data_IF_812726499895
#
_entry.id   IF_812726499895
#
_cell.length_a   1.000
_cell.length_b   1.000
_cell.length_c   1.000
_cell.angle_alpha   90.00
_cell.angle_beta   90.00
_cell.angle_gamma   90.00
#
_symmetry.space_group_name_H-M   'P 1'
#
loop_
_entity.id
_entity.type
_entity.pdbx_description
1 polymer ?
#
# COMPACT_ATOMS: atom_id res chain seq x y z
N UNK A 1 -26.22 -6.48 5.75
CA UNK A 1 -25.09 -7.01 6.72
C UNK A 1 -23.99 -6.75 5.45
N UNK A 2 -23.13 -5.88 6.11
CA UNK A 2 -21.79 -5.44 5.69
C UNK A 2 -21.22 -6.57 5.50
N UNK A 3 -20.04 -6.90 4.25
CA UNK A 3 -18.67 -7.84 3.63
C UNK A 3 -17.72 -6.99 4.11
N UNK A 4 -16.85 -7.17 4.76
CA UNK A 4 -15.58 -6.69 5.12
C UNK A 4 -14.75 -7.71 4.87
N UNK A 5 -13.48 -7.59 4.14
CA UNK A 5 -12.39 -7.98 3.86
C UNK A 5 -11.45 -7.44 4.67
N UNK A 6 -10.24 -7.93 5.45
CA UNK A 6 -9.04 -7.81 6.57
C UNK A 6 -8.08 -8.42 5.81
N UNK A 7 -7.10 -7.41 5.25
CA UNK A 7 -5.57 -7.82 5.16
C UNK A 7 -4.71 -6.89 5.73
N UNK A 8 -3.79 -7.94 5.95
CA UNK A 8 -2.68 -7.55 6.91
C UNK A 8 -2.01 -8.79 7.52
N UNK A 9 -0.78 -9.27 7.46
CA UNK A 9 0.14 -10.29 7.47
C UNK A 9 0.24 -10.32 9.23
N UNK A 10 -0.34 -9.28 9.88
CA UNK A 10 -0.29 -9.42 11.22
C UNK A 10 -1.81 -9.33 11.88
N UNK A 11 -1.97 -10.78 12.58
CA UNK A 11 -3.09 -10.93 13.56
C UNK A 11 -3.27 -10.23 14.14
N UNK A 12 -2.85 -9.51 15.24
CA UNK A 12 -3.15 -9.01 16.14
C UNK A 12 -3.60 -7.33 15.80
N UNK A 13 -3.14 -7.19 14.47
CA UNK A 13 -3.85 -5.57 12.93
C UNK A 13 -5.38 -5.88 12.96
N UNK A 14 -5.26 -7.32 12.34
CA UNK A 14 -5.97 -7.87 11.70
C UNK A 14 -7.80 -8.34 12.93
N UNK A 15 -7.43 -8.83 13.93
CA UNK A 15 -8.20 -8.55 15.22
C UNK A 15 -8.75 -7.22 16.11
N UNK A 16 -7.41 -6.42 15.69
CA UNK A 16 -7.89 -4.98 16.22
C UNK A 16 -9.12 -3.98 15.31
N UNK A 17 -8.39 -4.35 14.21
CA UNK A 17 -9.31 -4.10 13.01
C UNK A 17 -10.78 -4.46 13.25
N UNK A 18 -11.10 -5.89 13.09
CA UNK A 18 -12.32 -6.45 13.50
C UNK A 18 -13.32 -6.64 14.47
N UNK A 19 -12.17 -6.02 15.83
CA UNK A 19 -12.96 -5.59 16.93
C UNK A 19 -13.70 -4.12 17.08
N UNK A 20 -12.85 -3.16 16.20
CA UNK A 20 -13.23 -1.75 16.28
C UNK A 20 -14.60 -1.54 15.50
N UNK A 21 -14.31 -2.12 13.84
CA UNK A 21 -15.65 -2.06 13.14
C UNK A 21 -16.61 -3.03 13.34
N UNK A 22 -16.72 -4.04 14.05
CA UNK A 22 -17.39 -4.62 14.33
C UNK A 22 -18.49 -4.15 15.23
N UNK A 23 -18.06 -3.15 16.21
CA UNK A 23 -18.86 -1.96 17.03
C UNK A 23 -19.15 -1.34 16.63
N UNK A 24 -18.54 -0.68 15.42
CA UNK A 24 -19.27 0.35 14.36
C UNK A 24 -20.15 0.34 13.71
N UNK A 25 -20.56 -0.93 13.13
CA UNK A 25 -21.15 -0.98 11.66
C UNK A 25 -22.22 -1.92 11.72
N UNK A 26 -22.07 -2.60 13.17
CA UNK A 26 -23.33 -3.08 13.38
C UNK A 26 -22.83 -4.67 12.79
N UNK A 27 -24.60 -5.15 11.93
CA UNK A 27 -24.21 -6.33 11.47
C UNK A 27 -22.78 -6.76 10.52
N UNK A 28 -21.98 -7.06 10.69
CA UNK A 28 -20.64 -7.22 9.70
C UNK A 28 -20.38 -8.54 9.49
N UNK A 29 -20.15 -9.32 7.97
CA UNK A 29 -19.59 -10.76 8.33
C UNK A 29 -18.54 -10.10 7.75
N UNK A 30 -17.46 -10.31 8.51
CA UNK A 30 -15.87 -10.39 8.60
C UNK A 30 -14.89 -11.81 7.81
N UNK A 31 -13.67 -11.56 6.99
CA UNK A 31 -12.99 -12.47 6.22
C UNK A 31 -11.90 -11.65 6.44
N UNK A 32 -10.58 -12.80 6.74
CA UNK A 32 -9.37 -12.09 6.80
C UNK A 32 -8.56 -12.95 5.42
N UNK A 33 -7.26 -12.12 5.34
CA UNK A 33 -6.23 -12.60 4.43
C UNK A 33 -4.86 -11.87 5.01
N UNK A 34 -3.97 -12.99 4.93
CA UNK A 34 -2.52 -12.54 5.53
C UNK A 34 -1.62 -12.55 3.99
N UNK A 35 -2.07 -12.70 2.96
CA UNK A 35 -1.25 -12.94 1.52
C UNK A 35 -2.08 -11.65 0.39
N UNK A 36 -1.29 -10.96 -0.54
CA UNK A 36 -2.18 -10.84 -1.24
C UNK A 36 -2.10 -11.31 -2.53
N UNK A 37 -2.47 -12.66 -2.55
CA UNK A 37 -2.36 -14.00 -3.08
C UNK A 37 -4.09 -14.56 -2.75
N UNK A 38 -4.56 -14.17 -1.23
CA UNK A 38 -5.39 -14.39 -0.59
C UNK A 38 -6.34 -13.31 -0.97
N UNK A 39 -6.57 -12.11 -0.87
CA UNK A 39 -6.61 -11.33 -1.11
C UNK A 39 -7.57 -11.39 -2.57
N UNK A 40 -6.66 -11.53 -3.57
CA UNK A 40 -7.29 -11.59 -5.41
C UNK A 40 -7.99 -13.00 -5.17
N UNK A 41 -7.47 -14.34 -4.95
CA UNK A 41 -8.57 -15.54 -4.59
C UNK A 41 -9.68 -15.17 -4.00
N UNK A 42 -10.17 -14.39 -2.61
CA UNK A 42 -11.40 -13.49 -1.76
C UNK A 42 -11.99 -12.43 -2.90
N UNK A 43 -11.79 -11.82 -3.25
CA UNK A 43 -12.25 -10.97 -4.50
C UNK A 43 -12.66 -11.59 -5.91
N UNK A 44 -12.15 -12.50 -6.01
CA UNK A 44 -12.63 -13.24 -7.14
C UNK A 44 -13.59 -14.26 -6.88
N UNK A 45 -13.74 -14.95 -5.95
CA UNK A 45 -14.75 -15.79 -5.19
C UNK A 45 -16.06 -14.88 -4.70
N UNK A 46 -16.08 -14.08 -4.09
CA UNK A 46 -17.27 -13.11 -3.18
C UNK A 46 -17.28 -11.60 -3.51
N UNK A 47 -18.23 -11.00 -3.35
CA UNK A 47 -18.28 -9.43 -3.28
C UNK A 47 -18.22 -8.91 -1.70
N UNK A 48 -17.01 -7.59 -1.87
CA UNK A 48 -17.05 -7.66 -1.06
C UNK A 48 -17.61 -5.98 -0.78
N UNK A 49 -17.95 -5.14 0.27
CA UNK A 49 -18.32 -4.00 0.36
C UNK A 49 -17.47 -3.17 0.44
N UNK A 50 -16.33 -3.63 1.42
CA UNK A 50 -14.85 -2.92 1.60
C UNK A 50 -13.85 -3.72 2.08
N UNK A 51 -12.58 -3.62 1.42
CA UNK A 51 -11.13 -4.17 1.76
C UNK A 51 -10.74 -3.19 2.75
N UNK A 52 -10.10 -3.56 3.89
CA UNK A 52 -8.97 -2.85 4.59
C UNK A 52 -7.79 -3.35 4.49
N UNK A 53 -7.31 -2.97 3.72
CA UNK A 53 -5.93 -3.41 2.94
C UNK A 53 -4.53 -3.27 3.31
N UNK A 54 -3.62 -3.76 3.97
CA UNK A 54 -2.12 -3.19 4.43
C UNK A 54 -1.37 -2.96 2.87
N UNK A 55 -0.63 -2.08 3.01
CA UNK A 55 0.21 -1.52 1.35
C UNK A 55 1.16 -2.83 1.77
N UNK A 56 1.70 -3.25 2.36
CA UNK A 56 2.88 -4.12 2.38
C UNK A 56 2.49 -5.92 2.68
N UNK A 57 1.54 -6.11 2.16
CA UNK A 57 1.44 -6.95 2.55
C UNK A 57 2.28 -8.63 1.32
N UNK A 58 2.48 -9.63 1.86
CA UNK A 58 3.34 -10.40 1.46
C UNK A 58 3.03 -10.90 0.36
N UNK A 59 3.77 -11.52 -0.91
CA UNK A 59 3.50 -11.87 -2.31
C UNK A 59 3.46 -10.84 -3.36
N UNK A 60 2.26 -10.05 -3.08
CA UNK A 60 1.17 -9.44 -3.81
C UNK A 60 1.23 -8.00 -2.95
N UNK A 61 1.98 -6.72 -3.04
CA UNK A 61 1.43 -5.69 -2.45
C UNK A 61 0.43 -4.65 -2.93
N UNK A 62 -0.51 -4.41 -2.09
CA UNK A 62 -1.64 -3.88 -1.97
C UNK A 62 -1.79 -2.26 -3.28
N UNK A 63 -0.39 -2.16 -3.80
CA UNK A 63 -0.71 -1.15 -5.34
C UNK A 63 -0.72 -2.32 -6.19
N UNK A 64 0.11 -3.56 -6.31
CA UNK A 64 -0.44 -4.41 -7.39
C UNK A 64 -2.14 -5.03 -7.21
N UNK A 65 -1.84 -5.33 -6.02
CA UNK A 65 -3.89 -5.54 -5.57
C UNK A 65 -4.61 -4.17 -6.66
N UNK A 66 -4.70 -3.28 -6.24
CA UNK A 66 -4.78 -2.09 -6.68
C UNK A 66 -5.42 -2.20 -8.46
N UNK A 67 -3.73 -2.36 -8.87
CA UNK A 67 -4.36 -2.62 -10.03
C UNK A 67 -4.80 -3.53 -11.00
N UNK A 68 -4.88 -4.84 -9.94
CA UNK A 68 -5.44 -5.42 -10.62
C UNK A 68 -6.94 -5.82 -10.38
N UNK A 69 -7.47 -4.81 -9.37
CA UNK A 69 -8.68 -4.67 -8.90
C UNK A 69 -9.27 -3.56 -10.52
N UNK A 70 -8.48 -2.44 -10.36
CA UNK A 70 -8.78 -1.63 -11.67
C UNK A 70 -9.00 -2.25 -12.88
N UNK A 71 -8.16 -3.42 -13.24
CA UNK A 71 -8.03 -3.98 -14.33
C UNK A 71 -9.30 -4.61 -14.49
N UNK A 72 -9.97 -5.23 -13.19
CA UNK A 72 -11.51 -6.32 -13.21
C UNK A 72 -12.76 -5.29 -13.11
N UNK A 73 -12.43 -4.27 -12.42
CA UNK A 73 -13.91 -3.64 -12.97
C UNK A 73 -14.62 -3.89 -11.46
N UNK A 74 -14.03 -4.90 -10.40
CA UNK A 74 -14.21 -4.65 -8.85
C UNK A 74 -15.03 -3.48 -8.28
N UNK A 75 -15.99 -3.76 -7.83
CA UNK A 75 -16.96 -2.23 -7.08
C UNK A 75 -16.35 -2.54 -5.79
N UNK A 76 -15.49 -3.68 -5.23
CA UNK A 76 -15.21 -3.07 -4.00
C UNK A 76 -14.36 -1.97 -3.58
N UNK A 77 -14.66 -1.14 -2.35
CA UNK A 77 -14.16 -0.10 -2.09
C UNK A 77 -12.75 -0.65 -1.14
N UNK A 78 -11.84 0.30 -1.45
CA UNK A 78 -10.66 -0.25 -1.11
C UNK A 78 -10.24 0.84 0.01
N UNK A 79 -9.96 0.61 1.12
CA UNK A 79 -9.09 1.50 2.31
C UNK A 79 -7.80 0.76 2.43
N UNK A 80 -6.60 1.65 2.53
CA UNK A 80 -5.45 1.19 2.63
C UNK A 80 -4.97 1.65 3.66
N UNK A 81 -4.18 0.49 4.69
CA UNK A 81 -3.42 0.74 5.75
C UNK A 81 -2.25 0.86 5.92
N UNK A 82 -1.33 1.40 6.21
CA UNK A 82 0.27 1.60 6.25
C UNK A 82 0.76 1.60 7.39
N UNK A 83 2.16 1.69 7.97
CA UNK A 83 2.87 2.24 8.89
C UNK A 83 3.57 3.53 8.06
N UNK A 84 3.75 4.09 8.81
CA UNK A 84 3.89 5.79 8.86
C UNK A 84 5.13 5.89 8.03
N UNK A 85 6.46 4.68 8.27
CA UNK A 85 7.38 4.18 6.54
C UNK A 85 7.05 4.64 5.90
N UNK A 86 5.74 4.45 5.88
CA UNK A 86 4.84 3.44 4.20
C UNK A 86 4.71 4.45 3.35
N UNK A 87 4.25 6.01 3.89
CA UNK A 87 3.52 6.68 3.65
C UNK A 87 3.89 7.42 2.07
N UNK A 88 4.64 6.80 1.47
CA UNK A 88 4.83 7.40 0.01
C UNK A 88 4.15 6.95 -1.00
N UNK A 89 3.37 5.49 -0.43
CA UNK A 89 2.38 4.88 -1.48
C UNK A 89 0.91 5.37 -1.20
N UNK A 90 0.51 6.87 -0.43
CA UNK A 90 -0.70 7.03 -0.24
C UNK A 90 -1.20 7.82 -1.81
N UNK A 91 0.23 8.66 -2.34
CA UNK A 91 -0.26 9.12 -3.56
C UNK A 91 -0.55 8.07 -4.34
N UNK A 92 0.07 7.61 -4.59
CA UNK A 92 0.12 6.50 -5.76
C UNK A 92 -1.27 5.68 -5.36
N UNK A 93 -1.48 5.45 -4.42
CA UNK A 93 -2.98 4.59 -3.98
C UNK A 93 -3.87 5.10 -4.43
N UNK A 94 -4.02 6.53 -4.21
CA UNK A 94 -5.38 7.74 -4.09
C UNK A 94 -5.51 7.79 -5.46
N UNK A 95 -4.24 8.03 -6.05
CA UNK A 95 -4.31 8.22 -7.79
C UNK A 95 -4.64 6.66 -8.89
N UNK A 96 -4.73 5.83 -8.29
CA UNK A 96 -5.06 4.64 -8.86
C UNK A 96 -6.65 4.31 -8.18
N UNK A 97 -7.38 5.06 -7.24
CA UNK A 97 -8.65 4.96 -7.01
C UNK A 97 -8.76 4.28 -5.72
N UNK A 98 -7.90 4.94 -4.98
CA UNK A 98 -8.14 4.00 -3.41
C UNK A 98 -9.73 5.00 -3.24
N UNK A 99 -10.33 4.35 -1.72
CA UNK A 99 -11.52 4.80 -1.69
C UNK A 99 -11.16 5.57 0.03
N UNK A 100 -9.84 5.58 0.08
CA UNK A 100 -8.66 6.11 1.54
C UNK A 100 -7.73 5.49 1.87
N UNK A 101 -7.32 6.44 2.70
CA UNK A 101 -5.63 6.21 3.03
C UNK A 101 -5.42 6.15 4.57
N UNK A 102 -5.13 5.19 5.46
CA UNK A 102 -4.56 5.75 7.11
C UNK A 102 -3.50 4.85 7.25
N UNK A 103 -2.85 6.04 8.33
CA UNK A 103 -1.65 4.91 9.23
C UNK A 103 -1.97 3.81 9.74
N UNK A 104 -1.28 2.91 10.43
CA UNK A 104 -1.56 1.85 11.51
C UNK A 104 -1.55 2.15 12.57
N UNK A 105 -1.00 3.37 13.15
CA UNK A 105 -0.99 4.41 14.45
C UNK A 105 -2.13 5.10 14.40
N UNK A 106 -3.48 5.33 13.59
CA UNK A 106 -4.72 6.16 13.63
C UNK A 106 -5.05 5.80 14.96
N UNK A 107 -6.03 6.62 15.18
CA UNK A 107 -6.41 6.32 16.71
C UNK A 107 -8.02 6.00 16.47
N UNK A 108 -8.65 5.02 17.03
CA UNK A 108 -10.01 4.48 16.64
C UNK A 108 -10.86 5.23 15.76
N UNK A 109 -11.33 6.15 16.44
CA UNK A 109 -12.16 7.12 15.63
C UNK A 109 -12.21 7.47 14.22
N UNK A 110 -10.12 7.71 14.19
CA UNK A 110 -10.08 8.26 12.99
C UNK A 110 -10.12 6.84 11.85
N UNK A 111 -9.77 5.56 12.16
CA UNK A 111 -9.90 4.17 11.27
C UNK A 111 -11.70 4.16 11.07
N UNK A 112 -12.69 4.58 12.04
CA UNK A 112 -14.15 4.71 12.01
C UNK A 112 -14.55 5.57 11.29
N UNK A 113 -14.07 6.60 10.98
CA UNK A 113 -14.46 7.83 9.84
C UNK A 113 -13.92 7.37 8.80
N UNK A 114 -12.59 7.10 8.43
CA UNK A 114 -12.22 6.49 7.11
C UNK A 114 -13.10 5.67 6.91
N UNK A 115 -13.58 4.74 7.46
CA UNK A 115 -14.25 3.34 6.70
C UNK A 115 -15.66 4.01 6.36
N UNK A 116 -16.13 4.80 7.66
CA UNK A 116 -17.82 5.55 6.76
C UNK A 116 -17.62 6.50 6.01
N UNK A 117 -16.58 7.04 5.79
CA UNK A 117 -16.93 7.67 4.57
C UNK A 117 -16.53 6.90 3.32
N UNK A 118 -15.18 5.76 3.49
CA UNK A 118 -15.56 5.19 1.95
C UNK A 118 -16.79 4.15 1.82
N UNK A 119 -17.22 4.30 2.42
CA UNK A 119 -18.40 2.89 2.83
C UNK A 119 -19.43 4.30 1.91
N UNK A 120 -19.92 5.04 2.36
CA UNK A 120 -20.33 6.50 1.54
C UNK A 120 -20.16 7.03 0.12
N UNK A 121 -18.79 5.87 -0.69
CA UNK A 121 -18.31 6.58 -1.76
C UNK A 121 -17.39 7.46 -2.03
N UNK A 122 -17.27 8.33 -0.72
CA UNK A 122 -16.57 9.38 -0.51
C UNK A 122 -14.96 9.01 -0.49
N UNK A 123 -14.09 9.65 -0.73
CA UNK A 123 -12.70 9.58 -0.17
C UNK A 123 -11.68 10.04 1.01
N UNK A 124 -11.51 9.06 1.52
CA UNK A 124 -10.77 9.57 3.01
C UNK A 124 -9.26 9.60 2.91
N UNK A 125 -8.51 10.83 3.16
CA UNK A 125 -7.07 11.16 3.30
C UNK A 125 -7.16 11.53 4.72
N UNK A 126 -6.46 11.17 5.78
CA UNK A 126 -5.58 11.81 7.20
C UNK A 126 -5.58 13.13 6.82
N UNK A 127 -5.31 13.69 8.00
CA UNK A 127 -5.28 15.32 7.37
C UNK A 127 -3.82 15.36 7.61
N UNK A 128 -2.63 14.47 8.44
CA UNK A 128 -1.86 14.72 8.27
C UNK A 128 -1.00 13.98 6.83
N UNK A 129 -1.56 13.40 5.92
CA UNK A 129 -1.43 13.02 4.48
C UNK A 129 -2.08 14.33 3.68
N UNK A 130 -3.31 14.75 3.90
CA UNK A 130 -3.62 15.96 3.05
C UNK A 130 -2.10 17.14 2.61
N UNK A 131 -1.72 17.22 3.68
CA UNK A 131 -0.85 19.00 3.47
C UNK A 131 0.34 18.05 2.67
N UNK A 132 0.58 16.81 2.70
CA UNK A 132 2.07 16.13 1.70
C UNK A 132 1.38 15.96 0.35
N UNK A 133 0.31 15.77 0.38
CA UNK A 133 -0.07 15.36 -1.12
C UNK A 133 -0.78 16.73 -1.40
N UNK A 134 -0.62 17.81 -1.03
CA UNK A 134 -1.17 19.38 -1.69
C UNK A 134 0.25 19.59 -2.44
N UNK A 135 1.15 19.74 -1.22
CA UNK A 135 2.80 19.88 -1.62
C UNK A 135 3.12 19.07 -2.53
N UNK A 136 2.48 18.05 -2.77
CA UNK A 136 3.42 16.91 -3.99
C UNK A 136 2.21 16.90 -5.81
N UNK A 137 1.66 17.81 -5.39
CA UNK A 137 0.62 18.31 -6.64
C UNK A 137 1.40 19.16 -7.62
N UNK A 138 2.45 18.88 -8.56
CA UNK A 138 3.21 18.81 -9.52
C UNK A 138 2.58 18.01 -10.91
N UNK A 139 2.77 18.68 -11.99
CA UNK A 139 1.94 18.00 -12.87
C UNK A 139 2.26 16.90 -13.74
N UNK A 140 3.45 16.36 -13.07
CA UNK A 140 3.93 15.36 -13.98
C UNK A 140 4.40 14.35 -12.85
N UNK A 141 3.64 12.66 -13.02
CA UNK A 141 3.99 11.88 -12.15
C UNK A 141 5.36 11.60 -11.63
N UNK A 142 6.20 11.73 -10.72
CA UNK A 142 7.49 11.08 -10.51
C UNK A 142 8.12 9.93 -10.81
N UNK A 143 8.84 9.49 -11.49
CA UNK A 143 9.85 8.55 -12.04
C UNK A 143 9.08 7.25 -10.81
N UNK A 144 9.23 7.67 -10.03
CA UNK A 144 9.33 6.19 -8.36
C UNK A 144 8.14 5.84 -8.92
N UNK A 145 7.06 6.88 -8.93
CA UNK A 145 5.16 5.93 -9.15
C UNK A 145 5.02 5.11 -10.14
N UNK A 146 6.41 4.87 -11.17
CA UNK A 146 6.38 3.68 -12.09
C UNK A 146 6.40 2.71 -11.53
N UNK A 147 7.17 2.42 -10.04
CA UNK A 147 7.36 1.29 -9.87
C UNK A 147 7.13 0.46 -8.86
N UNK A 148 6.95 -0.68 -9.35
CA UNK A 148 6.33 -1.50 -8.56
C UNK A 148 6.43 -1.57 -6.94
N UNK A 149 5.70 -2.21 -5.97
CA UNK A 149 5.76 -1.80 -4.75
C UNK A 149 7.05 -2.41 -4.26
N UNK A 150 7.25 -3.88 -5.17
CA UNK A 150 8.82 -4.46 -4.97
C UNK A 150 9.98 -3.33 -5.26
N UNK A 151 9.69 -2.84 -6.29
CA UNK A 151 10.94 -2.37 -6.85
C UNK A 151 10.93 -1.37 -5.63
N UNK A 152 9.79 -0.44 -5.61
CA UNK A 152 10.51 0.97 -4.39
C UNK A 152 10.46 0.44 -2.91
N UNK A 153 10.28 -1.09 -2.51
CA UNK A 153 10.46 -1.53 -1.20
C UNK A 153 12.40 -1.59 -1.60
N UNK A 154 12.79 -2.03 -2.89
CA UNK A 154 14.11 -2.25 -3.19
C UNK A 154 15.26 -1.08 -3.29
N UNK A 155 14.27 -0.39 -4.04
CA UNK A 155 15.42 1.52 -4.51
C UNK A 155 15.20 1.56 -3.09
N UNK A 156 14.38 1.78 -1.63
CA UNK A 156 14.66 2.65 -0.67
C UNK A 156 15.74 1.57 0.08
N UNK A 157 16.08 0.46 0.13
CA UNK A 157 17.02 0.39 0.83
C UNK A 157 18.24 -0.27 0.05
N UNK A 158 18.44 0.48 -1.67
CA UNK A 158 19.37 0.76 -2.45
C UNK A 158 19.72 2.09 -1.70
N UNK A 159 18.71 3.14 -2.10
CA UNK A 159 18.95 4.52 -1.78
C UNK A 159 19.69 5.03 -0.43
N UNK A 160 19.27 4.17 0.50
CA UNK A 160 20.27 3.98 1.88
C UNK A 160 21.82 3.18 1.72
N UNK A 161 21.94 2.68 0.82
CA UNK A 161 23.22 1.70 0.40
C UNK A 161 23.44 0.56 1.08
N UNK A 162 21.97 0.36 1.34
CA UNK A 162 21.49 -1.34 1.72
C UNK A 162 22.27 -2.17 0.52
N UNK A 163 23.33 -3.33 1.19
CA UNK A 163 24.04 -4.44 0.16
C UNK A 163 23.04 -4.98 -0.12
N UNK A 164 23.44 -5.43 -1.41
CA UNK A 164 22.39 -6.76 -2.22
C UNK A 164 21.88 -7.64 -1.19
N UNK A 165 23.34 -8.82 -0.99
CA UNK A 165 23.07 -9.63 -0.33
C UNK A 165 22.05 -9.39 1.15
N UNK A 166 22.20 -8.39 1.90
CA UNK A 166 21.43 -7.87 2.65
C UNK A 166 20.10 -7.61 2.48
N UNK A 167 19.66 -6.84 1.43
CA UNK A 167 18.47 -7.05 0.82
C UNK A 167 17.71 -8.44 0.54
N UNK A 168 18.32 -9.06 -0.10
CA UNK A 168 18.33 -10.37 -0.49
C UNK A 168 17.42 -11.15 0.69
N UNK A 169 17.89 -11.61 1.66
CA UNK A 169 17.68 -11.64 3.07
C UNK A 169 16.68 -11.18 3.86
N UNK A 170 16.34 -9.81 3.78
CA UNK A 170 15.42 -9.26 4.60
C UNK A 170 14.39 -9.19 4.05
N UNK A 171 14.58 -9.49 2.12
CA UNK A 171 13.08 -9.47 1.50
C UNK A 171 12.77 -11.00 1.47
N UNK A 172 13.32 -12.13 1.80
CA UNK A 172 13.46 -13.72 1.42
C UNK A 172 13.54 -13.59 -0.29
N UNK A 173 14.52 -13.07 -1.11
CA UNK A 173 14.72 -13.90 -2.50
C UNK A 173 16.79 -13.39 -2.26
N UNK A 174 16.54 -14.04 -3.74
CA UNK A 174 17.72 -14.11 -3.94
C UNK A 174 18.58 -12.88 -4.44
N UNK A 175 19.90 -12.61 -4.43
CA UNK A 175 20.79 -11.72 -4.84
C UNK A 175 20.88 -11.55 -6.01
N UNK A 176 20.64 -12.54 -7.09
CA UNK A 176 20.16 -12.06 -8.37
C UNK A 176 19.10 -11.50 -8.77
N UNK A 177 17.85 -12.28 -7.88
CA UNK A 177 16.41 -11.74 -7.96
C UNK A 177 16.66 -9.90 -7.53
N UNK A 178 17.21 -9.67 -6.50
CA UNK A 178 17.42 -8.02 -6.35
C UNK A 178 17.79 -7.13 -6.99
N UNK A 179 19.27 -8.19 -7.58
CA UNK A 179 19.95 -7.64 -9.12
C UNK A 179 19.47 -6.95 -10.11
N UNK A 180 18.69 -7.85 -10.65
CA UNK A 180 17.33 -7.72 -11.76
C UNK A 180 16.13 -6.86 -11.41
N UNK A 181 15.51 -6.71 -10.41
CA UNK A 181 15.16 -5.45 -9.66
C UNK A 181 15.80 -3.95 -9.59
N UNK A 182 17.21 -4.04 -9.13
CA UNK A 182 18.22 -3.04 -9.33
C UNK A 182 17.69 -2.17 -10.52
N UNK A 183 18.33 -3.13 -11.72
CA UNK A 183 18.31 -3.18 -13.31
C UNK A 183 16.69 -2.47 -13.83
N UNK A 184 15.78 -2.74 -13.41
CA UNK A 184 14.68 -2.31 -13.49
C UNK A 184 14.47 -1.18 -13.07
N UNK A 185 14.56 -0.93 -11.71
CA UNK A 185 14.80 0.36 -11.15
C UNK A 185 15.45 1.44 -11.62
N UNK A 186 16.58 1.37 -12.22
CA UNK A 186 17.64 2.15 -12.65
C UNK A 186 17.14 2.90 -14.01
N UNK A 187 16.57 1.68 -14.46
CA UNK A 187 15.79 2.02 -15.80
C UNK A 187 14.28 3.17 -16.03
N UNK A 188 13.43 2.44 -15.02
CA UNK A 188 12.34 3.11 -15.03
C UNK A 188 12.43 4.68 -14.15
N UNK A 189 13.46 4.60 -13.00
CA UNK A 189 13.68 6.34 -12.35
C UNK A 189 14.62 7.00 -13.50
N UNK A 190 15.38 6.41 -14.27
CA UNK A 190 16.60 7.29 -15.43
C UNK A 190 17.76 6.96 -15.02
N UNK A 191 18.53 6.76 -14.09
CA UNK A 191 19.17 6.52 -13.21
C UNK A 191 20.34 5.70 -13.75
N UNK A 192 21.81 5.97 -13.50
CA UNK A 192 23.08 5.32 -14.47
C UNK A 192 23.61 4.57 -13.06
N UNK A 193 23.15 4.59 -12.05
CA UNK A 193 24.12 3.97 -10.86
C UNK A 193 23.10 4.31 -9.33
N UNK A 194 23.69 3.55 -8.23
CA UNK A 194 23.63 3.77 -6.75
C UNK A 194 22.88 4.81 -6.22
N UNK A 195 24.15 5.65 -6.69
CA UNK A 195 24.97 7.37 -6.38
C UNK A 195 23.29 8.01 -6.66
N UNK A 196 22.87 8.02 -7.66
CA UNK A 196 21.87 8.52 -8.33
C UNK A 196 20.44 8.23 -7.89
N UNK A 197 20.59 6.87 -7.37
CA UNK A 197 19.21 6.34 -6.28
C UNK A 197 19.21 7.15 -5.42
N UNK A 198 20.45 7.45 -4.34
CA UNK A 198 20.70 8.04 -3.44
C UNK A 198 20.50 9.28 -3.73
N UNK A 199 20.71 9.59 -4.47
CA UNK A 199 20.31 11.54 -5.00
C UNK A 199 19.40 11.88 -5.27
N UNK A 200 18.41 11.25 -5.87
CA UNK A 200 17.05 11.17 -6.23
C UNK A 200 16.08 10.83 -5.37
N UNK A 201 16.30 9.70 -4.39
CA UNK A 201 15.20 9.58 -3.22
C UNK A 201 15.46 10.60 -2.47
N UNK A 202 16.51 11.18 -2.28
CA UNK A 202 17.19 12.18 -1.35
C UNK A 202 15.93 13.32 -1.73
N UNK A 203 16.06 13.70 -3.02
CA UNK A 203 15.36 14.97 -3.56
C UNK A 203 13.89 15.05 -3.61
N UNK A 204 13.33 13.53 -4.09
CA UNK A 204 12.21 13.21 -3.78
C UNK A 204 11.42 13.01 -2.54
N UNK A 205 12.24 13.16 -1.33
CA UNK A 205 11.85 12.82 -0.27
C UNK A 205 11.69 11.76 0.82
N UNK A 206 12.25 10.85 -0.43
CA UNK A 206 11.74 8.94 -0.12
C UNK A 206 12.72 8.37 1.03
N UNK A 207 14.07 9.33 1.80
CA UNK A 207 14.97 8.83 2.22
C UNK A 207 14.83 9.61 3.47
#
# INVERSE_FOLDING_TARGET
>A
MVRLLIADANMLIRTGIRTILSQSLGAVKVSEAETGAEVLASLRTRSWDLCVLDVSLPERGGVEILRHIRKGRYETKMLYMSSYADRQYAALALRLGASGYVFKECSRDELQAAVRTAMEGRRYVSPQLSDQLIAQASDKDPPYMRLSQRELQIFRKLARGTPIIVIGKELSISPKSVSTYRSRILEKIRCANNAEITQYAMREGLI
#
